data_IF_357495090920
#
_entry.id   IF_357495090920
#
_cell.length_a   1.000
_cell.length_b   1.000
_cell.length_c   1.000
_cell.angle_alpha   90.00
_cell.angle_beta   90.00
_cell.angle_gamma   90.00
#
_symmetry.space_group_name_H-M   'P 1'
#
loop_
_entity.id
_entity.type
_entity.pdbx_description
1 polymer ?
#
# COMPACT_ATOMS: atom_id res chain seq x y z
N UNK A 1 -45.99 -34.09 2.80
CA UNK A 1 -45.10 -33.52 1.50
C UNK A 1 -44.65 -32.79 2.74
N UNK A 2 -42.94 -32.98 3.13
CA UNK A 2 -42.38 -31.90 3.93
C UNK A 2 -40.78 -31.74 3.74
N UNK A 3 -40.50 -31.26 2.30
CA UNK A 3 -39.19 -31.06 2.02
C UNK A 3 -38.66 -29.96 0.77
N UNK A 4 -39.48 -28.86 1.64
CA UNK A 4 -38.29 -27.80 0.92
C UNK A 4 -38.10 -26.39 1.80
N UNK A 5 -37.98 -26.79 3.25
CA UNK A 5 -37.30 -24.99 4.10
C UNK A 5 -35.88 -25.50 4.18
N UNK A 6 -35.14 -26.13 3.90
CA UNK A 6 -33.66 -26.13 4.48
C UNK A 6 -32.74 -25.82 3.51
N UNK A 7 -33.07 -25.58 1.77
CA UNK A 7 -31.84 -24.95 0.97
C UNK A 7 -31.93 -23.24 0.84
N UNK A 8 -33.26 -23.02 1.50
CA UNK A 8 -32.98 -21.22 1.71
C UNK A 8 -32.28 -20.95 2.76
N UNK A 9 -31.82 -21.41 3.72
CA UNK A 9 -31.13 -20.91 4.65
C UNK A 9 -29.82 -20.98 4.29
N UNK A 10 -29.21 -21.99 3.93
CA UNK A 10 -28.00 -21.91 3.20
C UNK A 10 -27.54 -21.22 2.06
N UNK A 11 -28.00 -21.23 0.96
CA UNK A 11 -27.99 -19.87 -0.34
C UNK A 11 -28.23 -18.72 0.41
N UNK A 12 -29.45 -18.09 1.46
CA UNK A 12 -29.34 -16.85 1.94
C UNK A 12 -28.07 -16.59 2.58
N UNK A 13 -27.54 -17.41 3.32
CA UNK A 13 -26.51 -17.42 4.01
C UNK A 13 -25.39 -17.42 3.15
N UNK A 14 -24.91 -18.43 2.25
CA UNK A 14 -24.39 -17.88 0.51
C UNK A 14 -24.14 -16.63 0.33
N UNK A 15 -25.61 -16.02 0.12
CA UNK A 15 -25.44 -15.26 -0.52
C UNK A 15 -25.37 -13.82 0.41
N UNK A 16 -25.64 -13.32 1.33
CA UNK A 16 -25.03 -12.81 1.91
C UNK A 16 -23.72 -12.84 2.47
N UNK A 17 -23.21 -13.74 2.66
CA UNK A 17 -21.40 -13.49 2.56
C UNK A 17 -20.63 -13.24 1.74
N UNK A 18 -20.97 -13.71 0.11
CA UNK A 18 -21.05 -13.14 -0.76
C UNK A 18 -21.56 -11.77 -1.09
N UNK A 19 -22.35 -10.61 -0.90
CA UNK A 19 -22.66 -9.75 -0.40
C UNK A 19 -21.80 -8.86 0.29
N UNK A 20 -21.24 -9.27 1.67
CA UNK A 20 -20.64 -8.60 2.36
C UNK A 20 -19.34 -8.82 1.66
N UNK A 21 -18.80 -9.83 1.02
CA UNK A 21 -17.39 -10.33 0.33
C UNK A 21 -17.50 -9.22 -0.46
N UNK A 22 -18.77 -8.89 -1.43
CA UNK A 22 -18.12 -8.25 -2.90
C UNK A 22 -18.25 -6.74 -2.21
N UNK A 23 -18.86 -6.46 -1.07
CA UNK A 23 -18.69 -5.17 -0.63
C UNK A 23 -16.89 -4.75 -0.46
N UNK A 24 -15.97 -5.54 0.07
CA UNK A 24 -14.87 -5.63 1.05
C UNK A 24 -14.08 -5.38 -0.40
N UNK A 25 -14.52 -6.35 -1.26
CA UNK A 25 -14.24 -7.01 -3.20
C UNK A 25 -13.85 -5.67 -3.65
N UNK A 26 -14.69 -4.95 -4.25
CA UNK A 26 -15.03 -4.20 -5.00
C UNK A 26 -14.04 -2.87 -4.79
N UNK A 27 -13.83 -2.41 -3.77
CA UNK A 27 -12.43 -1.06 -3.69
C UNK A 27 -10.79 -1.56 -4.08
N UNK A 28 -11.06 -3.31 -3.48
CA UNK A 28 -9.46 -3.67 -3.94
C UNK A 28 -9.21 -3.83 -5.68
N UNK A 29 -10.96 -4.31 -6.05
CA UNK A 29 -10.74 -4.36 -7.33
C UNK A 29 -10.64 -3.29 -8.46
N UNK A 30 -11.23 -1.88 -8.06
CA UNK A 30 -11.07 -0.31 -8.29
C UNK A 30 -9.56 -0.24 -7.90
N UNK A 31 -9.20 -0.35 -7.21
CA UNK A 31 -7.55 -0.05 -7.35
C UNK A 31 -6.53 -0.68 -7.66
N UNK A 32 -7.09 -1.65 -8.11
CA UNK A 32 -6.06 -2.78 -8.68
C UNK A 32 -6.28 -2.92 -10.27
N UNK A 33 -7.26 -1.88 -10.55
CA UNK A 33 -7.85 -1.80 -11.87
C UNK A 33 -7.07 -0.21 -12.31
N UNK A 34 -7.04 0.71 -11.07
CA UNK A 34 -6.81 2.01 -11.37
C UNK A 34 -5.25 2.24 -11.35
N UNK A 35 -4.76 1.21 -10.62
CA UNK A 35 -3.09 0.78 -11.13
C UNK A 35 -2.55 0.53 -11.71
N UNK A 36 -3.39 -0.99 -12.66
CA UNK A 36 -3.23 -1.65 -13.51
C UNK A 36 -3.17 -0.27 -15.26
N UNK A 37 -4.36 0.52 -15.18
CA UNK A 37 -4.40 1.41 -16.23
C UNK A 37 -3.69 2.22 -16.44
N UNK A 38 -2.99 3.13 -14.97
CA UNK A 38 -2.19 3.88 -14.72
C UNK A 38 -0.91 3.43 -15.49
N UNK A 39 -0.28 2.10 -14.77
CA UNK A 39 1.08 1.43 -15.59
C UNK A 39 1.15 1.23 -17.06
N UNK A 40 0.02 0.99 -17.28
CA UNK A 40 0.06 0.30 -18.83
C UNK A 40 -0.19 1.90 -19.71
N UNK A 41 -0.77 3.07 -19.26
CA UNK A 41 -1.40 4.18 -20.62
C UNK A 41 0.01 5.27 -20.47
N UNK A 42 0.70 5.68 -18.69
CA UNK A 42 1.52 6.22 -18.30
C UNK A 42 2.48 5.92 -18.61
N UNK A 43 2.79 4.69 -18.10
CA UNK A 43 4.46 4.26 -17.94
C UNK A 43 4.68 3.07 -19.09
N UNK A 44 3.56 2.83 -20.35
CA UNK A 44 4.03 1.54 -20.91
C UNK A 44 4.33 0.84 -20.90
N UNK A 45 4.10 0.08 -19.41
CA UNK A 45 5.23 -1.41 -18.27
C UNK A 45 6.22 -1.05 -18.17
N UNK A 46 7.04 0.20 -18.60
CA UNK A 46 8.94 0.46 -18.38
C UNK A 46 8.96 0.48 -16.84
N UNK A 47 9.83 -0.15 -16.16
CA UNK A 47 10.17 0.61 -14.91
C UNK A 47 11.46 1.50 -14.94
N UNK A 48 11.70 2.34 -14.09
CA UNK A 48 12.59 3.45 -13.79
C UNK A 48 14.17 2.95 -13.41
N UNK A 49 14.64 3.33 -13.80
CA UNK A 49 16.23 2.49 -13.36
C UNK A 49 17.00 3.41 -12.25
N UNK A 50 16.64 5.05 -12.45
CA UNK A 50 17.29 6.08 -11.47
C UNK A 50 15.95 5.65 -9.57
N UNK A 51 15.03 5.36 -10.36
CA UNK A 51 13.91 5.11 -8.99
C UNK A 51 13.99 3.72 -8.30
N UNK A 52 14.69 2.77 -9.27
CA UNK A 52 15.52 1.51 -8.59
C UNK A 52 16.92 1.27 -8.21
N UNK A 53 17.32 2.52 -8.36
CA UNK A 53 18.99 2.48 -7.98
C UNK A 53 18.65 3.43 -7.00
N UNK A 54 17.82 3.74 -6.27
CA UNK A 54 17.42 4.88 -4.77
C UNK A 54 17.04 3.59 -3.78
N UNK A 55 15.80 2.39 -4.46
CA UNK A 55 16.04 1.57 -3.50
C UNK A 55 16.88 0.23 -3.33
N UNK A 56 17.79 0.14 -4.33
CA UNK A 56 18.49 -0.91 -4.55
C UNK A 56 19.88 -0.38 -4.33
N UNK A 57 20.83 -1.16 -4.26
CA UNK A 57 22.32 -1.20 -4.26
C UNK A 57 22.47 -1.17 -5.57
N UNK A 58 22.11 -0.13 -6.59
CA UNK A 58 22.78 -0.29 -8.12
C UNK A 58 23.92 0.60 -8.51
N UNK A 59 24.62 1.07 -7.63
CA UNK A 59 25.46 1.96 -7.89
C UNK A 59 26.84 1.03 -6.93
N UNK A 60 27.77 1.17 -8.32
CA UNK A 60 29.27 0.94 -8.77
C UNK A 60 29.69 -0.30 -8.37
N UNK A 61 28.56 -1.86 -7.78
CA UNK A 61 29.28 -2.74 -7.69
C UNK A 61 28.69 -4.14 -8.13
N UNK A 62 28.63 -4.27 -9.57
CA UNK A 62 27.72 -5.14 -10.61
C UNK A 62 28.40 -6.37 -10.55
N UNK A 63 27.76 -7.67 -10.20
CA UNK A 63 28.42 -8.92 -9.75
C UNK A 63 28.74 -9.37 -11.15
N UNK A 64 28.04 -9.12 -12.10
CA UNK A 64 28.00 -9.54 -13.63
C UNK A 64 26.99 -10.09 -14.11
N UNK A 65 26.19 -10.89 -12.88
CA UNK A 65 25.16 -11.86 -13.38
C UNK A 65 24.10 -10.81 -12.75
N UNK A 66 22.94 -11.29 -13.26
CA UNK A 66 21.77 -9.74 -13.56
C UNK A 66 21.00 -10.85 -12.68
N UNK A 67 20.95 -12.04 -12.13
CA UNK A 67 20.07 -12.55 -11.26
C UNK A 67 20.57 -12.92 -9.87
N UNK A 68 22.06 -12.27 -9.59
CA UNK A 68 22.69 -11.97 -8.35
C UNK A 68 22.84 -10.90 -8.11
N UNK A 69 22.88 -9.86 -8.56
CA UNK A 69 22.28 -8.71 -8.00
C UNK A 69 20.95 -8.45 -7.74
N UNK A 70 19.81 -9.08 -8.47
CA UNK A 70 18.61 -9.06 -8.43
C UNK A 70 17.97 -10.03 -7.13
N UNK A 71 18.66 -10.63 -6.73
CA UNK A 71 18.44 -11.52 -5.02
C UNK A 71 19.25 -10.82 -4.12
N UNK A 72 20.96 -10.08 -4.20
CA UNK A 72 20.96 -8.62 -3.40
C UNK A 72 20.18 -7.76 -2.85
N UNK A 73 19.38 -7.05 -4.41
CA UNK A 73 18.69 -6.12 -3.91
C UNK A 73 17.15 -6.33 -3.40
N UNK A 74 16.79 -7.65 -3.84
CA UNK A 74 15.58 -8.07 -2.88
C UNK A 74 15.92 -7.87 -1.59
N UNK A 75 17.04 -8.88 -1.32
CA UNK A 75 17.20 -8.92 0.20
C UNK A 75 17.16 -7.63 1.08
N UNK A 76 17.71 -6.45 0.47
CA UNK A 76 18.50 -5.11 0.93
C UNK A 76 17.29 -4.62 1.13
N UNK A 77 16.27 -4.51 -0.14
CA UNK A 77 15.19 -3.92 -0.10
C UNK A 77 13.56 -4.22 0.73
N UNK A 78 13.99 -6.13 1.23
CA UNK A 78 13.32 -6.38 2.69
C UNK A 78 13.57 -5.71 3.86
N UNK A 79 15.23 -6.06 4.36
CA UNK A 79 15.76 -5.46 5.38
C UNK A 79 15.22 -4.08 5.58
N UNK A 80 15.06 -2.90 4.59
CA UNK A 80 14.98 -1.64 4.86
C UNK A 80 12.95 -1.65 5.16
N UNK A 81 12.42 -2.59 4.51
CA UNK A 81 11.09 -2.36 4.58
C UNK A 81 10.56 -2.89 6.16
N UNK A 82 11.69 -3.90 6.68
CA UNK A 82 11.38 -4.93 7.97
C UNK A 82 11.55 -3.71 9.00
N UNK A 83 12.96 -2.69 8.72
CA UNK A 83 13.06 -1.85 9.85
C UNK A 83 12.38 -1.06 10.04
N UNK A 84 11.49 -0.07 8.84
CA UNK A 84 10.51 0.54 8.85
C UNK A 84 9.46 0.16 9.62
N UNK A 85 9.42 -0.66 9.36
CA UNK A 85 7.67 -1.80 9.93
C UNK A 85 8.14 -1.89 11.34
N UNK A 86 9.27 -2.69 11.92
CA UNK A 86 9.94 -2.72 13.25
C UNK A 86 9.74 -1.54 14.00
N UNK A 87 9.86 -0.28 13.95
CA UNK A 87 10.45 1.33 13.80
C UNK A 87 8.83 1.63 14.43
N UNK A 88 7.91 1.71 13.41
CA UNK A 88 6.59 1.74 13.37
C UNK A 88 5.60 0.91 14.54
N UNK A 89 6.12 -0.27 14.71
CA UNK A 89 5.55 -1.18 15.85
C UNK A 89 6.20 -0.91 16.95
N UNK A 90 7.57 -0.40 17.60
CA UNK A 90 8.12 0.06 18.70
C UNK A 90 7.62 1.17 18.88
N UNK A 91 6.97 2.08 17.71
CA UNK A 91 6.68 3.41 18.44
C UNK A 91 5.47 3.46 18.80
N UNK A 92 4.57 2.40 18.21
CA UNK A 92 2.94 1.95 18.88
C UNK A 92 3.03 1.56 19.85
N UNK A 93 4.35 0.96 20.40
CA UNK A 93 4.63 -0.12 21.53
C UNK A 93 4.63 1.13 22.82
N UNK A 94 5.22 2.20 22.46
CA UNK A 94 5.99 3.06 23.57
C UNK A 94 4.77 4.36 23.87
N UNK A 95 3.60 4.03 23.64
CA UNK A 95 2.84 4.68 23.86
C UNK A 95 3.07 6.15 23.06
N UNK A 96 3.57 6.56 21.84
CA UNK A 96 3.91 7.69 21.84
C UNK A 96 3.04 8.16 20.61
N UNK A 97 1.14 8.35 20.73
CA UNK A 97 0.53 8.32 20.01
C UNK A 97 0.44 9.46 19.27
N UNK A 98 0.96 11.06 19.86
CA UNK A 98 1.52 11.66 18.98
C UNK A 98 2.43 11.80 17.50
N UNK A 99 3.39 11.50 18.26
CA UNK A 99 4.81 10.71 17.13
C UNK A 99 4.06 9.67 15.99
N UNK A 100 3.50 8.51 16.11
CA UNK A 100 2.90 8.10 15.25
C UNK A 100 1.86 8.56 14.25
N UNK A 101 0.77 9.31 14.95
CA UNK A 101 -0.65 10.24 14.38
C UNK A 101 0.42 11.53 13.28
N UNK A 102 1.24 12.00 14.11
CA UNK A 102 2.27 12.99 12.90
C UNK A 102 2.77 12.05 11.64
N UNK A 103 3.32 11.00 12.35
CA UNK A 103 4.40 10.36 11.17
C UNK A 103 3.29 9.79 9.93
N UNK A 104 2.08 9.12 10.25
CA UNK A 104 1.36 8.75 9.24
C UNK A 104 0.37 10.03 8.44
N UNK A 105 0.48 11.49 8.72
CA UNK A 105 -0.17 12.67 8.45
C UNK A 105 0.71 12.90 7.25
N UNK A 106 2.21 12.97 7.86
CA UNK A 106 3.57 13.47 6.99
C UNK A 106 3.72 12.28 6.07
N UNK A 107 3.33 11.04 6.31
CA UNK A 107 3.58 10.10 5.07
C UNK A 107 2.37 10.04 3.93
N UNK A 108 0.88 10.01 4.73
CA UNK A 108 -0.04 10.95 3.83
C UNK A 108 -0.12 12.17 2.21
N UNK A 109 0.74 13.20 3.32
CA UNK A 109 1.11 14.22 2.42
C UNK A 109 2.31 13.95 1.80
N UNK A 110 3.48 13.66 2.04
CA UNK A 110 3.94 13.17 1.03
C UNK A 110 3.80 12.46 -0.34
N UNK A 111 2.98 11.35 0.13
CA UNK A 111 2.05 10.66 -1.03
C UNK A 111 1.54 11.61 -2.09
N UNK A 112 0.59 12.46 -1.58
CA UNK A 112 -0.36 13.55 -1.80
C UNK A 112 0.25 14.11 -2.75
N UNK A 113 1.66 15.04 -2.23
CA UNK A 113 2.10 15.87 -3.31
C UNK A 113 3.65 15.43 -3.43
N UNK A 114 4.10 14.21 -3.31
CA UNK A 114 5.57 13.70 -3.90
C UNK A 114 5.03 12.78 -5.04
N UNK A 115 4.20 12.28 -4.53
CA UNK A 115 4.39 11.22 -5.22
C UNK A 115 3.05 11.19 -6.81
N UNK A 116 2.17 11.84 -6.14
CA UNK A 116 1.24 12.26 -7.22
C UNK A 116 1.88 13.38 -8.10
N UNK A 117 3.24 14.16 -7.75
CA UNK A 117 3.40 15.55 -8.70
C UNK A 117 4.40 14.40 -9.49
N UNK A 118 5.35 13.39 -8.88
CA UNK A 118 5.63 12.62 -9.85
C UNK A 118 4.72 11.78 -11.31
N UNK A 119 3.44 11.57 -10.27
CA UNK A 119 2.74 10.98 -11.65
C UNK A 119 2.16 12.05 -12.69
N UNK A 120 1.84 13.08 -12.56
CA UNK A 120 1.53 13.94 -13.26
C UNK A 120 2.42 14.66 -14.12
N UNK A 121 3.26 14.31 -13.42
CA UNK A 121 4.85 15.15 -15.16
C UNK A 121 4.75 13.67 -15.52
N UNK A 122 4.86 12.71 -15.27
CA UNK A 122 5.16 11.52 -15.86
C UNK A 122 3.70 11.52 -17.35
N UNK A 123 2.73 11.39 -16.36
CA UNK A 123 0.84 11.83 -17.57
C UNK A 123 0.90 12.94 -18.63
N UNK A 124 1.48 14.72 -17.67
CA UNK A 124 1.49 14.81 -19.32
C UNK A 124 2.42 15.00 -20.19
N UNK A 125 3.86 14.15 -19.90
CA UNK A 125 4.70 13.86 -20.36
C UNK A 125 4.52 12.64 -21.79
N UNK A 126 3.34 12.17 -21.18
CA UNK A 126 2.68 11.34 -22.07
C UNK A 126 1.77 11.76 -22.84
N UNK A 127 1.05 12.55 -22.64
CA UNK A 127 0.08 13.63 -23.36
C UNK A 127 0.81 14.32 -24.75
N UNK A 128 2.56 14.60 -24.68
CA UNK A 128 3.03 14.89 -25.48
C UNK A 128 3.02 16.60 -25.49
N UNK A 129 2.98 17.34 -24.07
CA UNK A 129 2.73 18.82 -24.02
C UNK A 129 4.50 18.94 -23.90
N UNK A 130 4.68 20.60 -23.78
CA UNK A 130 5.94 20.64 -24.02
C UNK A 130 6.70 20.84 -22.73
N UNK A 131 7.73 20.39 -22.23
CA UNK A 131 8.45 20.35 -21.26
C UNK A 131 8.79 21.33 -20.25
N UNK A 132 8.94 22.85 -21.09
CA UNK A 132 8.53 23.81 -20.16
C UNK A 132 7.32 24.06 -19.83
N UNK A 133 6.76 24.12 -20.27
CA UNK A 133 5.08 24.52 -19.87
C UNK A 133 4.64 23.79 -18.72
N UNK A 134 5.06 22.30 -18.84
CA UNK A 134 4.47 21.14 -17.84
C UNK A 134 4.82 22.04 -16.67
N UNK A 135 6.52 22.17 -16.52
CA UNK A 135 7.07 22.14 -15.00
C UNK A 135 6.36 23.17 -15.12
N UNK A 136 6.34 24.96 -15.47
CA UNK A 136 5.90 25.72 -15.17
C UNK A 136 4.76 26.04 -14.31
N UNK A 137 3.23 26.18 -15.65
CA UNK A 137 2.56 26.26 -15.44
C UNK A 137 1.26 25.49 -15.06
N UNK A 138 1.58 23.89 -15.68
CA UNK A 138 0.66 22.98 -15.60
C UNK A 138 0.94 22.36 -14.49
N UNK A 139 2.01 21.94 -14.03
CA UNK A 139 2.37 20.89 -12.86
C UNK A 139 2.35 21.56 -11.74
N UNK A 140 2.36 22.65 -10.84
CA UNK A 140 2.39 23.49 -9.73
C UNK A 140 0.31 23.23 -9.64
N UNK A 141 -0.30 24.21 -10.76
CA UNK A 141 -1.39 24.08 -10.57
C UNK A 141 -2.19 22.55 -9.94
N UNK A 142 -1.75 21.47 -10.71
CA UNK A 142 -2.33 20.17 -10.79
C UNK A 142 -2.43 20.09 -9.50
N UNK A 143 -0.86 20.04 -9.25
CA UNK A 143 -0.34 18.96 -7.86
C UNK A 143 -0.76 20.02 -7.06
N UNK A 144 -0.74 21.44 -6.81
CA UNK A 144 -1.65 22.28 -5.57
C UNK A 144 -3.17 21.84 -5.86
N UNK A 145 -4.03 22.01 -6.89
CA UNK A 145 -5.35 21.45 -6.73
C UNK A 145 -5.65 20.12 -6.04
N UNK A 146 -4.81 19.36 -6.56
CA UNK A 146 -5.18 17.55 -6.40
C UNK A 146 -4.67 17.59 -5.29
N UNK A 147 -3.32 17.81 -4.33
CA UNK A 147 -3.04 18.22 -2.97
C UNK A 147 -3.81 19.14 -2.17
N UNK A 148 -4.32 20.26 -2.41
CA UNK A 148 -5.28 20.73 -1.37
C UNK A 148 -6.21 20.33 -1.43
N UNK A 149 -7.18 19.43 -2.77
CA UNK A 149 -8.41 18.63 -1.93
C UNK A 149 -7.98 17.57 -1.58
N UNK A 150 -6.73 16.79 -1.57
CA UNK A 150 -7.02 15.62 -0.54
C UNK A 150 -6.63 15.98 0.74
N UNK A 151 -5.50 17.72 1.16
CA UNK A 151 -5.79 17.71 2.37
C UNK A 151 -7.14 17.74 3.07
N UNK A 152 -8.03 19.00 2.27
CA UNK A 152 -8.98 18.97 2.83
C UNK A 152 -9.58 17.22 2.68
N UNK A 153 -9.63 16.72 2.12
CA UNK A 153 -10.41 14.97 2.64
C UNK A 153 -9.46 14.12 3.60
N UNK A 154 -8.44 14.69 3.92
CA UNK A 154 -7.89 13.81 5.20
C UNK A 154 -8.07 14.82 6.57
N UNK A 155 -7.97 16.15 6.35
CA UNK A 155 -7.43 16.98 7.83
C UNK A 155 -9.31 17.28 8.33
N UNK A 156 -10.12 17.59 6.71
CA UNK A 156 -11.25 18.29 7.46
C UNK A 156 -12.42 17.34 8.34
N UNK A 157 -12.90 17.72 9.07
CA UNK A 157 -14.01 16.66 9.77
C UNK A 157 -15.44 16.78 9.16
N UNK A 158 -15.19 17.74 8.61
CA UNK A 158 -17.00 17.91 7.92
C UNK A 158 -16.53 17.19 6.51
N UNK A 159 -16.03 16.68 5.96
CA UNK A 159 -15.34 15.92 4.52
C UNK A 159 -16.51 15.04 4.19
N UNK A 160 -16.80 15.23 2.98
CA UNK A 160 -18.23 14.21 2.41
C UNK A 160 -17.10 12.58 2.43
N UNK A 161 -17.85 11.25 2.90
CA UNK A 161 -17.24 10.26 2.57
C UNK A 161 -16.97 9.77 1.31
N UNK A 162 -17.80 10.53 0.70
CA UNK A 162 -16.82 9.59 -1.06
C UNK A 162 -15.91 10.13 -1.42
N UNK A 163 -15.93 11.43 -1.20
CA UNK A 163 -14.25 12.50 -1.63
C UNK A 163 -13.11 11.85 -0.54
N UNK A 164 -13.63 11.19 0.82
CA UNK A 164 -12.65 10.61 1.97
C UNK A 164 -12.22 9.38 0.80
N UNK A 165 -12.64 8.11 0.54
CA UNK A 165 -12.97 7.35 0.08
C UNK A 165 -11.75 7.49 -1.04
N UNK A 166 -11.63 8.02 -2.19
CA UNK A 166 -11.48 8.49 -3.54
C UNK A 166 -10.31 8.71 -3.20
N UNK A 167 -9.95 9.51 -2.50
CA UNK A 167 -8.52 10.16 -2.20
C UNK A 167 -7.38 8.84 -1.69
N UNK A 168 -8.00 8.22 -0.39
CA UNK A 168 -7.59 6.87 -0.09
C UNK A 168 -7.33 6.11 -0.71
N UNK A 169 -8.34 5.80 -2.20
CA UNK A 169 -8.10 4.54 -3.10
C UNK A 169 -7.00 5.48 -4.30
N UNK A 170 -6.85 6.63 -4.13
CA UNK A 170 -6.03 6.84 -5.13
C UNK A 170 -4.65 6.66 -4.31
N UNK A 171 -4.15 7.21 -3.17
CA UNK A 171 -3.23 7.55 -2.45
C UNK A 171 -2.49 5.42 -2.41
N UNK A 172 -3.62 4.63 -2.26
CA UNK A 172 -3.09 3.72 -2.27
C UNK A 172 -2.88 2.98 -3.61
N UNK A 173 -3.31 3.16 -4.89
CA UNK A 173 -3.05 2.86 -6.22
C UNK A 173 -1.85 3.73 -6.50
N UNK A 174 -1.21 5.16 -6.19
CA UNK A 174 -0.50 5.54 -6.59
C UNK A 174 1.01 5.07 -6.09
N UNK A 175 0.64 4.48 -4.40
CA UNK A 175 1.85 3.44 -4.32
C UNK A 175 2.16 2.27 -4.43
N UNK A 176 1.12 1.48 -4.61
CA UNK A 176 1.60 0.29 -5.47
C UNK A 176 1.83 0.35 -7.14
N UNK A 177 1.48 1.65 -8.05
CA UNK A 177 2.43 2.34 -8.38
C UNK A 177 3.64 2.42 -8.45
N UNK A 178 4.30 3.36 -7.53
CA UNK A 178 5.39 3.78 -7.10
C UNK A 178 6.18 2.57 -6.88
N UNK A 179 5.67 1.55 -6.15
CA UNK A 179 6.08 0.05 -6.12
C UNK A 179 6.54 -0.51 -7.28
N UNK A 180 5.58 -0.57 -8.17
CA UNK A 180 5.77 -1.25 -9.63
C UNK A 180 6.70 -0.61 -10.25
N UNK A 181 7.03 0.43 -10.14
CA UNK A 181 8.01 1.45 -11.33
C UNK A 181 9.30 0.90 -10.28
N UNK A 182 9.84 1.21 -9.32
CA UNK A 182 10.67 0.70 -8.34
C UNK A 182 11.63 -0.79 -8.06
N UNK A 183 10.51 -1.40 -8.15
CA UNK A 183 10.92 -2.74 -8.82
C UNK A 183 11.45 -3.74 -10.11
N UNK A 184 12.99 -3.76 -10.48
CA UNK A 184 12.46 -4.49 -11.72
C UNK A 184 12.00 -5.94 -11.43
N UNK A 185 11.52 -6.38 -13.02
CA UNK A 185 10.70 -7.56 -13.10
C UNK A 185 11.33 -8.31 -12.01
N UNK A 186 12.25 -9.16 -12.20
CA UNK A 186 13.19 -10.38 -11.63
C UNK A 186 13.03 -9.84 -9.64
N UNK A 187 13.37 -8.60 -9.22
CA UNK A 187 13.28 -8.14 -7.99
C UNK A 187 11.95 -8.64 -7.70
N UNK A 188 10.99 -8.41 -8.48
CA UNK A 188 9.43 -8.13 -7.67
C UNK A 188 9.21 -9.80 -7.47
N UNK A 189 9.25 -10.10 -8.48
CA UNK A 189 9.02 -11.90 -8.55
C UNK A 189 9.98 -12.59 -7.40
N UNK A 190 11.28 -12.27 -7.28
CA UNK A 190 11.69 -12.71 -5.85
C UNK A 190 11.58 -12.24 -4.83
N UNK A 191 10.95 -11.22 -4.44
CA UNK A 191 10.38 -10.47 -3.59
C UNK A 191 8.91 -11.91 -3.34
N UNK A 192 8.00 -11.27 -4.07
CA UNK A 192 6.95 -12.41 -4.38
C UNK A 192 7.05 -13.96 -3.74
N UNK A 193 8.11 -14.52 -4.47
CA UNK A 193 8.26 -15.97 -4.49
C UNK A 193 9.33 -16.13 -3.21
N UNK A 194 9.95 -15.10 -2.48
CA UNK A 194 10.63 -15.39 -0.96
C UNK A 194 9.25 -15.71 -0.07
N UNK A 195 8.64 -14.44 -0.34
CA UNK A 195 7.08 -13.96 0.48
C UNK A 195 6.64 -15.37 0.16
N UNK A 196 5.99 -16.28 -0.73
CA UNK A 196 5.19 -17.24 -0.93
C UNK A 196 6.32 -18.97 -0.38
N UNK A 197 7.33 -18.51 -0.67
CA UNK A 197 8.36 -20.07 0.28
C UNK A 197 8.18 -20.04 1.07
N UNK A 198 8.66 -18.68 1.82
CA UNK A 198 8.26 -18.49 3.41
C UNK A 198 6.96 -18.89 4.07
N UNK A 199 5.85 -18.64 3.41
CA UNK A 199 4.60 -19.01 3.82
C UNK A 199 5.18 -20.70 4.04
N UNK A 200 5.32 -21.49 2.69
CA UNK A 200 5.35 -22.63 2.84
C UNK A 200 6.51 -23.71 3.46
N UNK A 201 7.41 -22.62 3.55
CA UNK A 201 8.34 -23.27 4.62
C UNK A 201 8.24 -22.88 5.91
N UNK A 202 7.32 -22.24 6.30
CA UNK A 202 6.86 -22.02 8.42
C UNK A 202 6.67 -23.31 8.99
N UNK A 203 6.11 -24.01 8.08
CA UNK A 203 5.92 -25.69 8.85
C UNK A 203 7.41 -25.77 9.12
N UNK A 204 8.87 -25.74 8.51
CA UNK A 204 9.73 -26.47 8.65
C UNK A 204 11.04 -26.57 9.45
N UNK A 205 11.21 -25.40 9.14
CA UNK A 205 12.70 -24.57 10.00
C UNK A 205 12.10 -23.31 11.29
N UNK A 206 12.22 -22.92 12.15
CA UNK A 206 12.68 -22.35 13.17
C UNK A 206 13.11 -21.14 12.59
N UNK A 207 14.80 -21.04 12.28
CA UNK A 207 15.87 -20.43 12.17
C UNK A 207 16.10 -19.36 11.36
N UNK A 208 15.35 -19.11 10.09
CA UNK A 208 15.57 -18.35 9.23
C UNK A 208 14.36 -17.28 8.53
N UNK A 209 13.68 -17.82 10.04
CA UNK A 209 11.86 -17.03 10.44
C UNK A 209 11.73 -15.77 10.86
N UNK A 210 12.71 -14.66 10.74
CA UNK A 210 12.80 -13.82 11.29
C UNK A 210 11.71 -12.42 10.56
N UNK A 211 11.80 -12.53 9.29
CA UNK A 211 11.37 -11.96 8.76
C UNK A 211 9.78 -11.91 8.24
N UNK A 212 9.34 -13.58 8.02
CA UNK A 212 7.82 -13.41 7.94
C UNK A 212 7.17 -13.80 9.46
N UNK A 213 7.84 -13.74 10.55
CA UNK A 213 7.40 -13.96 11.96
C UNK A 213 6.66 -12.38 12.22
N UNK A 214 7.16 -11.51 11.73
CA UNK A 214 6.75 -10.14 11.93
C UNK A 214 4.83 -9.77 11.94
N UNK A 215 4.52 -10.36 10.81
CA UNK A 215 3.12 -9.99 10.46
C UNK A 215 2.35 -10.87 11.02
N UNK A 216 2.26 -12.53 11.12
CA UNK A 216 2.08 -13.90 11.37
C UNK A 216 1.91 -13.67 12.58
N UNK A 217 3.22 -13.64 13.42
CA UNK A 217 3.44 -13.61 14.89
C UNK A 217 2.74 -12.66 16.13
N UNK A 218 2.34 -11.29 15.05
CA UNK A 218 1.90 -9.89 15.79
C UNK A 218 0.47 -10.49 15.47
N UNK A 219 0.25 -11.11 14.68
CA UNK A 219 -1.42 -11.57 15.02
C UNK A 219 -1.32 -12.67 15.54
N UNK A 220 -1.14 -14.03 15.59
CA UNK A 220 -1.06 -15.18 16.00
C UNK A 220 -0.52 -15.75 17.31
N UNK A 221 0.18 -14.43 18.50
CA UNK A 221 0.62 -14.63 19.45
C UNK A 221 -0.35 -14.12 20.62
N UNK A 222 -0.94 -15.30 21.79
CA UNK A 222 -1.62 -14.64 22.44
C UNK A 222 -1.00 -13.49 23.34
N UNK A 223 -0.08 -13.39 23.55
CA UNK A 223 1.02 -12.29 24.00
C UNK A 223 1.11 -11.10 23.09
N UNK A 224 0.92 -11.37 22.39
CA UNK A 224 1.56 -10.35 20.83
C UNK A 224 1.46 -9.04 20.60
N UNK A 225 2.32 -8.26 20.35
CA UNK A 225 2.25 -6.78 20.43
C UNK A 225 1.34 -6.15 19.66
N UNK A 226 0.75 -7.12 18.22
CA UNK A 226 -0.38 -6.21 17.62
C UNK A 226 -1.67 -6.77 18.55
N UNK A 227 -1.96 -7.43 19.89
CA UNK A 227 -3.33 -7.73 20.46
C UNK A 227 -3.49 -6.38 21.43
N UNK A 228 -2.24 -6.05 22.10
CA UNK A 228 -2.02 -5.19 22.61
C UNK A 228 -2.34 -3.83 22.10
N UNK A 229 -1.77 -3.65 20.85
CA UNK A 229 -2.19 -2.25 20.08
C UNK A 229 -4.20 -2.59 19.18
N UNK A 230 -4.01 -3.75 19.15
CA UNK A 230 -5.48 -3.59 19.16
C UNK A 230 -6.58 -3.15 19.62
N UNK A 231 -6.22 -4.01 20.99
CA UNK A 231 -6.83 -3.46 22.63
C UNK A 231 -6.61 -1.93 22.64
N UNK A 232 -5.47 -1.68 22.47
CA UNK A 232 -5.19 0.11 22.21
C UNK A 232 -6.09 0.84 21.21
N UNK A 233 -5.75 0.27 19.89
CA UNK A 233 -6.45 1.12 18.77
C UNK A 233 -8.16 1.31 18.58
N UNK A 234 -8.61 0.35 20.47
CA UNK A 234 -10.08 0.52 20.40
C UNK A 234 -10.44 1.98 20.60
N UNK A 235 -9.50 2.53 20.94
CA UNK A 235 -9.34 4.31 21.72
C UNK A 235 -9.08 5.08 20.52
N UNK A 236 -7.71 4.30 19.60
CA UNK A 236 -7.70 5.16 18.06
C UNK A 236 -8.08 5.00 17.14
N UNK A 237 -9.15 4.24 17.51
CA UNK A 237 -9.84 3.89 15.86
C UNK A 237 -10.78 5.18 15.44
N UNK A 238 -11.03 5.75 16.51
CA UNK A 238 -12.17 6.89 16.45
C UNK A 238 -11.02 7.90 15.00
N UNK A 239 -9.76 8.50 15.41
CA UNK A 239 -9.24 9.15 14.53
C UNK A 239 -8.50 8.53 13.69
N UNK A 240 -7.90 7.60 13.79
CA UNK A 240 -6.99 7.00 12.51
C UNK A 240 -7.89 6.06 11.58
N UNK A 241 -9.33 5.35 12.21
CA UNK A 241 -9.90 5.10 10.90
C UNK A 241 -10.31 5.60 9.96
N UNK A 242 -10.41 6.55 10.34
CA UNK A 242 -10.66 7.96 9.89
C UNK A 242 -9.64 8.30 8.70
N UNK A 243 -8.42 7.59 8.41
CA UNK A 243 -7.14 8.15 7.69
C UNK A 243 -7.12 6.53 6.74
N UNK A 244 -7.11 5.33 7.06
CA UNK A 244 -6.74 4.39 6.73
C UNK A 244 -7.57 3.54 6.05
N UNK A 245 -8.93 3.60 7.22
CA UNK A 245 -10.14 2.22 7.00
C UNK A 245 -11.12 1.74 6.08
N UNK A 246 -10.81 1.57 5.14
CA UNK A 246 -12.47 0.84 4.04
C UNK A 246 -13.12 0.73 4.95
N UNK A 247 -13.43 0.91 6.26
CA UNK A 247 -15.09 0.67 7.18
C UNK A 247 -16.27 1.34 6.27
N UNK A 248 -15.65 2.40 6.10
CA UNK A 248 -16.69 3.75 5.16
C UNK A 248 -17.42 3.33 3.95
N UNK A 249 -17.02 1.92 3.56
CA UNK A 249 -17.71 1.14 2.39
C UNK A 249 -18.65 0.46 2.59
N UNK A 250 -18.52 -0.16 3.12
CA UNK A 250 -19.58 -0.96 4.17
C UNK A 250 -20.96 -0.59 4.72
N UNK A 251 -21.03 0.65 4.98
CA UNK A 251 -21.90 1.59 5.14
C UNK A 251 -23.04 1.99 3.72
#
# INVERSE_FOLDING_TARGET
MRKTCQCDRFMCRLVAQFGEVSKLLRPVMLNMGMTLTAWIFVYQMKTDERLSAMFLMSGNSTTGNKYHDGIINAFSAMIVLAVVSFSMLLLALWDCRRLVQLWLHMSCLLILFAVSGGFFYDLLKSLHLDEEKIVYEWLPGLVTAYGGFGCIAFFYHGAPLLLHQFFVLSNCSLVSLFYLRSFPGYTAWFVLCLEFEAISKIFLKPTLTVFFITDIFAVLAPIGPLRKVQEKAGDYSHDVSEHFFFSQLLN
#
